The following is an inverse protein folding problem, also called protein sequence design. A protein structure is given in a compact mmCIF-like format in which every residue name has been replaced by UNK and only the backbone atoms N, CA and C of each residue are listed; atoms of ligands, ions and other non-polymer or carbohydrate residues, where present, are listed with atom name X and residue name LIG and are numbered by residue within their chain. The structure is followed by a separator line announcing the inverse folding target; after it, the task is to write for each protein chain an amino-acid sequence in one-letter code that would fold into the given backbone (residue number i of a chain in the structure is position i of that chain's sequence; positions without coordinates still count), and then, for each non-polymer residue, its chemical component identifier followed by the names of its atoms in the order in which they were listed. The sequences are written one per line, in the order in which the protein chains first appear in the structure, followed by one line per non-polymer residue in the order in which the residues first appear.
data_IF_833304612967
#
_entry.id   IF_833304612967
#
_cell.length_a   1.000
_cell.length_b   1.000
_cell.length_c   1.000
_cell.angle_alpha   90.00
_cell.angle_beta   90.00
_cell.angle_gamma   90.00
#
_symmetry.space_group_name_H-M   'P 1'
#
loop_
_entity.id
_entity.type
_entity.pdbx_description
1 polymer ?
#
# COMPACT_ATOMS: atom_id res chain seq x y z
N UNK A 1 81.69 -24.56 -45.17
CA UNK A 1 81.13 -23.72 -44.36
C UNK A 1 79.79 -23.74 -44.35
N UNK A 2 79.32 -24.15 -43.30
CA UNK A 2 78.17 -24.66 -43.33
C UNK A 2 76.98 -23.51 -42.29
N UNK A 3 76.68 -22.51 -43.14
CA UNK A 3 75.53 -21.91 -42.25
C UNK A 3 74.14 -22.39 -41.92
N UNK A 4 73.67 -22.30 -40.80
CA UNK A 4 72.95 -22.79 -39.98
C UNK A 4 71.59 -21.44 -40.06
N UNK A 5 70.59 -22.01 -40.19
CA UNK A 5 69.07 -20.52 -39.63
C UNK A 5 68.97 -21.17 -38.80
N UNK A 6 69.06 -19.47 -37.82
CA UNK A 6 68.57 -19.61 -36.81
C UNK A 6 67.09 -18.75 -36.81
N UNK A 7 65.87 -19.32 -36.82
CA UNK A 7 64.88 -18.45 -36.42
C UNK A 7 63.77 -19.08 -36.55
N UNK A 8 63.19 -19.75 -35.71
CA UNK A 8 61.60 -20.04 -35.60
C UNK A 8 61.05 -20.48 -34.32
N UNK A 9 61.40 -20.00 -33.22
CA UNK A 9 60.95 -20.11 -31.75
C UNK A 9 60.23 -19.49 -30.94
N UNK A 10 60.06 -18.24 -31.87
CA UNK A 10 59.44 -16.36 -31.04
C UNK A 10 58.23 -16.68 -31.03
N UNK A 11 57.66 -16.81 -32.20
CA UNK A 11 56.47 -16.56 -32.21
C UNK A 11 55.18 -17.08 -31.96
N UNK A 12 54.86 -18.42 -31.35
CA UNK A 12 54.32 -19.46 -30.91
C UNK A 12 54.09 -19.81 -29.31
N UNK A 13 54.93 -18.77 -28.42
CA UNK A 13 54.57 -18.21 -27.14
C UNK A 13 53.71 -17.09 -26.78
N UNK A 14 53.82 -16.02 -27.39
CA UNK A 14 53.08 -15.03 -26.97
C UNK A 14 51.58 -15.14 -27.89
N UNK A 15 51.32 -15.93 -28.91
CA UNK A 15 49.93 -15.90 -28.77
C UNK A 15 49.07 -17.01 -28.07
N UNK A 16 49.70 -17.92 -27.05
CA UNK A 16 49.40 -19.01 -26.24
C UNK A 16 49.10 -17.74 -24.88
N UNK A 17 49.68 -16.68 -24.49
CA UNK A 17 49.54 -16.35 -23.42
C UNK A 17 48.56 -15.03 -23.46
N UNK A 18 48.20 -14.49 -24.86
CA UNK A 18 47.24 -13.76 -25.32
C UNK A 18 45.84 -14.50 -25.26
N UNK A 19 45.62 -15.55 -25.55
CA UNK A 19 44.03 -16.48 -24.85
C UNK A 19 43.74 -16.47 -23.68
N UNK A 20 44.99 -16.35 -22.82
CA UNK A 20 44.70 -16.89 -21.50
C UNK A 20 44.11 -15.51 -20.84
N UNK A 21 44.48 -14.67 -21.61
CA UNK A 21 43.57 -13.12 -20.44
C UNK A 21 42.24 -12.61 -21.12
N UNK A 22 41.97 -13.56 -22.31
CA UNK A 22 40.59 -12.98 -22.67
C UNK A 22 39.21 -13.99 -22.15
N UNK A 23 39.34 -14.70 -21.26
CA UNK A 23 38.39 -15.72 -20.63
C UNK A 23 38.37 -15.14 -19.15
N UNK A 24 38.72 -13.78 -19.02
CA UNK A 24 37.85 -13.73 -17.44
C UNK A 24 36.88 -12.70 -17.18
N UNK A 25 36.63 -12.17 -18.38
CA UNK A 25 35.77 -11.03 -18.29
C UNK A 25 33.85 -11.30 -18.37
N UNK A 26 33.36 -12.68 -18.61
CA UNK A 26 32.04 -12.68 -18.77
C UNK A 26 31.70 -12.99 -17.42
N UNK A 27 31.78 -12.75 -16.09
CA UNK A 27 30.71 -12.92 -15.19
C UNK A 27 29.53 -11.47 -15.00
N UNK A 28 29.03 -12.08 -16.14
CA UNK A 28 27.37 -11.45 -15.94
C UNK A 28 27.17 -11.21 -14.28
N UNK A 29 27.22 -9.61 -13.72
CA UNK A 29 26.89 -9.34 -12.83
C UNK A 29 25.07 -9.44 -12.92
N UNK A 30 24.73 -10.96 -12.41
CA UNK A 30 23.06 -10.91 -12.05
C UNK A 30 22.85 -10.15 -11.04
N UNK A 31 22.33 -8.59 -11.47
CA UNK A 31 21.85 -7.71 -10.38
C UNK A 31 20.92 -8.42 -9.93
N UNK A 32 20.74 -8.65 -8.50
CA UNK A 32 19.66 -8.82 -7.73
C UNK A 32 18.86 -8.60 -8.03
N UNK A 33 17.31 -9.69 -8.52
CA UNK A 33 16.42 -9.48 -8.61
C UNK A 33 16.10 -8.69 -7.67
N UNK A 34 15.33 -7.64 -7.45
CA UNK A 34 15.11 -7.04 -6.36
C UNK A 34 13.45 -7.97 -5.90
N UNK A 35 13.53 -8.84 -4.77
CA UNK A 35 12.93 -9.13 -4.93
C UNK A 35 11.06 -8.53 -4.51
N UNK A 36 10.31 -8.85 -5.44
CA UNK A 36 8.86 -8.05 -5.86
C UNK A 36 8.23 -7.78 -4.56
N UNK A 37 8.37 -6.51 -3.61
CA UNK A 37 7.86 -5.96 -2.65
C UNK A 37 6.31 -6.74 -2.36
N UNK A 38 6.16 -6.60 -0.94
CA UNK A 38 4.76 -7.59 -0.60
C UNK A 38 4.04 -6.52 -0.10
N UNK A 39 2.71 -6.19 -0.42
CA UNK A 39 1.33 -5.47 -0.06
C UNK A 39 1.59 -5.66 1.33
N UNK A 40 0.93 -4.33 2.26
CA UNK A 40 1.39 -4.37 3.79
C UNK A 40 0.08 -3.40 3.67
N UNK A 41 -1.31 -3.07 4.17
CA UNK A 41 -1.95 -2.42 4.36
C UNK A 41 -1.88 -1.44 5.59
N UNK A 42 -1.96 -0.35 5.07
CA UNK A 42 -1.37 0.50 6.94
C UNK A 42 -2.94 1.42 6.77
N UNK A 43 -3.46 1.60 7.83
CA UNK A 43 -4.73 2.09 8.23
C UNK A 43 -4.50 3.06 9.17
N UNK A 44 -4.81 4.40 9.09
CA UNK A 44 -4.13 5.56 9.75
C UNK A 44 -5.81 6.24 10.45
N UNK A 45 -6.28 5.81 11.84
CA UNK A 45 -7.60 6.69 12.16
C UNK A 45 -6.99 7.85 12.49
N UNK A 46 -7.52 9.49 12.53
CA UNK A 46 -7.48 10.58 12.63
C UNK A 46 -8.27 11.86 12.75
N UNK A 47 -8.20 12.68 12.98
CA UNK A 47 -8.64 13.94 12.65
C UNK A 47 -8.09 15.40 12.70
N UNK A 48 -8.67 16.31 11.58
CA UNK A 48 -7.78 17.67 12.10
C UNK A 48 -8.12 18.70 13.46
N UNK A 49 -9.56 18.02 13.65
CA UNK A 49 -9.35 18.52 15.64
C UNK A 49 -8.54 17.74 16.64
N UNK A 50 -7.83 16.77 16.16
CA UNK A 50 -6.54 16.07 17.24
C UNK A 50 -5.47 16.63 17.27
N UNK A 51 -4.80 17.44 18.45
CA UNK A 51 -3.85 18.04 18.53
C UNK A 51 -2.38 16.95 18.55
N UNK A 52 -2.96 15.82 18.63
CA UNK A 52 -1.51 14.71 18.70
C UNK A 52 -1.59 13.86 17.24
N UNK A 53 -2.43 14.12 16.57
CA UNK A 53 -2.95 13.69 15.12
C UNK A 53 -1.67 13.92 14.15
N UNK A 54 -1.32 15.36 14.05
CA UNK A 54 -0.11 15.87 12.57
C UNK A 54 1.09 15.24 12.47
N UNK A 55 1.45 14.57 13.90
CA UNK A 55 2.85 13.66 13.64
C UNK A 55 2.48 12.31 13.14
N UNK A 56 1.32 11.54 13.26
CA UNK A 56 1.16 11.05 12.82
C UNK A 56 0.61 10.95 11.15
N UNK A 57 0.14 11.53 10.74
CA UNK A 57 -0.38 12.32 9.33
C UNK A 57 0.99 12.23 8.55
N UNK A 58 2.04 13.26 9.62
CA UNK A 58 3.48 13.27 8.53
C UNK A 58 4.11 12.12 8.59
N UNK A 59 3.96 10.95 9.20
CA UNK A 59 4.77 9.52 9.92
C UNK A 59 4.16 8.55 8.84
N UNK A 60 2.71 8.91 8.01
CA UNK A 60 1.74 8.27 7.32
C UNK A 60 2.26 8.53 5.54
N UNK A 61 2.36 9.53 5.77
CA UNK A 61 3.09 10.02 4.38
C UNK A 61 4.52 9.85 3.89
N UNK A 62 5.36 9.89 5.49
CA UNK A 62 6.98 9.66 4.85
C UNK A 62 6.82 7.56 4.83
N UNK A 63 5.94 7.21 5.07
CA UNK A 63 5.63 5.68 4.94
C UNK A 63 5.37 5.26 3.33
N UNK A 64 4.36 6.00 3.06
CA UNK A 64 3.68 5.99 1.80
C UNK A 64 4.65 6.27 0.49
N UNK A 65 5.42 7.97 0.87
CA UNK A 65 6.26 7.79 -0.50
C UNK A 65 7.74 7.45 -0.45
N UNK A 66 8.07 6.76 0.74
CA UNK A 66 9.58 6.43 0.83
C UNK A 66 9.66 5.32 0.83
N UNK A 67 8.70 4.18 0.99
CA UNK A 67 8.67 3.28 1.12
C UNK A 67 9.73 2.53 2.11
N UNK A 68 9.93 2.97 3.36
CA UNK A 68 11.30 3.09 3.76
C UNK A 68 11.51 1.52 4.54
N UNK A 69 10.68 0.20 4.61
CA UNK A 69 10.46 -1.37 5.00
C UNK A 69 11.00 -2.25 3.49
N UNK A 70 12.32 -2.36 3.81
CA UNK A 70 12.70 -3.66 2.76
C UNK A 70 11.54 -4.73 2.23
N UNK A 71 10.97 -4.78 1.72
CA UNK A 71 10.35 -5.99 1.00
C UNK A 71 8.41 -5.34 1.34
N UNK A 72 8.23 -4.48 1.97
CA UNK A 72 6.79 -4.25 1.80
C UNK A 72 6.61 -3.33 0.87
N UNK A 73 6.05 -3.12 0.05
CA UNK A 73 5.05 -2.19 -0.63
C UNK A 73 3.81 -1.95 0.32
N UNK A 74 3.81 -0.51 0.65
CA UNK A 74 3.08 0.18 1.61
C UNK A 74 1.85 0.70 0.96
N UNK A 75 0.90 0.21 1.54
CA UNK A 75 -1.01 0.65 1.30
C UNK A 75 -1.28 1.30 2.20
N UNK A 76 -1.23 2.99 2.12
CA UNK A 76 -1.99 3.76 2.89
C UNK A 76 -3.03 4.13 2.97
N UNK A 77 -4.10 4.12 4.04
CA UNK A 77 -5.24 4.57 4.14
C UNK A 77 -5.55 5.50 4.91
N UNK A 78 -5.62 6.93 5.09
CA UNK A 78 -6.23 7.99 5.92
C UNK A 78 -7.51 7.94 6.29
N UNK A 79 -8.04 7.88 7.44
CA UNK A 79 -9.21 7.90 7.58
C UNK A 79 -9.51 9.14 8.92
N UNK A 80 -10.28 9.82 8.75
CA UNK A 80 -10.46 10.96 9.66
C UNK A 80 -11.59 10.95 9.92
N UNK A 81 -11.96 10.46 11.55
CA UNK A 81 -13.05 10.48 12.43
C UNK A 81 -13.62 11.23 12.74
N UNK A 82 -14.65 11.72 12.59
CA UNK A 82 -15.88 12.31 13.28
C UNK A 82 -16.16 13.25 14.53
N UNK A 83 -15.56 12.22 15.82
CA UNK A 83 -15.94 12.62 17.06
C UNK A 83 -15.33 13.82 17.74
N UNK A 84 -14.12 14.38 17.18
CA UNK A 84 -13.37 14.89 17.46
C UNK A 84 -14.24 16.72 16.38
N UNK A 85 -15.36 16.57 15.70
CA UNK A 85 -15.78 17.98 15.08
C UNK A 85 -16.57 18.50 16.15
N UNK A 86 -16.70 18.31 17.24
CA UNK A 86 -17.19 18.90 18.38
C UNK A 86 -16.58 20.48 19.09
N UNK A 87 -15.03 20.26 19.00
CA UNK A 87 -14.07 21.29 19.44
C UNK A 87 -13.81 22.62 18.39
N UNK A 88 -14.84 22.83 18.02
CA UNK A 88 -15.01 23.91 17.35
C UNK A 88 -14.52 24.11 15.79
N UNK A 89 -13.86 22.57 15.42
CA UNK A 89 -13.55 22.81 13.91
C UNK A 89 -14.29 21.20 13.42
N UNK A 90 -14.75 21.96 12.40
CA UNK A 90 -15.19 20.50 11.44
C UNK A 90 -14.57 20.24 10.66
N UNK A 91 -13.56 18.99 10.71
CA UNK A 91 -12.70 18.35 9.80
C UNK A 91 -13.38 17.97 8.10
N UNK A 92 -13.36 18.44 7.55
CA UNK A 92 -13.76 18.36 6.19
C UNK A 92 -13.87 16.95 5.66
N UNK A 93 -12.81 16.08 5.63
CA UNK A 93 -12.86 14.67 5.55
C UNK A 93 -13.17 14.15 6.12
N UNK A 94 -13.59 14.09 7.30
CA UNK A 94 -14.12 12.90 8.39
C UNK A 94 -15.80 12.67 7.84
N UNK A 95 -15.85 11.41 8.29
CA UNK A 95 -17.14 10.63 8.13
C UNK A 95 -17.56 10.14 9.70
N UNK A 96 -18.69 9.33 9.62
CA UNK A 96 -19.30 8.52 10.49
C UNK A 96 -18.72 7.66 10.46
N UNK A 97 -18.76 6.65 8.95
CA UNK A 97 -18.43 5.79 8.27
C UNK A 97 -16.93 5.11 8.83
N UNK A 98 -16.47 6.40 8.74
CA UNK A 98 -14.56 5.69 9.26
C UNK A 98 -14.33 5.91 11.07
N UNK A 99 -15.92 6.39 11.44
CA UNK A 99 -15.63 6.51 13.02
C UNK A 99 -16.18 5.10 13.10
N UNK A 100 -16.70 4.04 12.12
CA UNK A 100 -17.63 3.40 12.31
C UNK A 100 -16.80 2.06 12.33
N UNK A 101 -16.18 2.01 11.51
CA UNK A 101 -14.92 1.27 10.69
C UNK A 101 -14.04 1.36 12.08
N UNK A 102 -13.15 2.25 12.72
CA UNK A 102 -12.05 2.21 13.66
C UNK A 102 -13.13 1.82 15.05
N UNK A 103 -14.36 1.97 15.41
CA UNK A 103 -15.24 1.17 16.13
C UNK A 103 -15.09 -0.41 15.94
N UNK A 104 -15.35 -0.67 14.69
CA UNK A 104 -15.26 -2.01 14.66
C UNK A 104 -13.37 -2.91 15.18
N UNK A 105 -12.72 -2.25 14.92
CA UNK A 105 -11.25 -3.00 14.97
C UNK A 105 -11.40 -2.85 16.86
N UNK A 106 -11.42 -1.25 17.32
CA UNK A 106 -11.89 -1.39 18.71
C UNK A 106 -12.51 -2.54 19.70
N UNK A 107 -13.90 -2.90 19.01
CA UNK A 107 -14.44 -3.94 19.75
C UNK A 107 -13.72 -5.46 19.44
N UNK A 108 -13.21 -5.31 18.00
CA UNK A 108 -12.40 -6.72 18.25
C UNK A 108 -11.14 -6.84 18.96
N UNK A 109 -10.53 -5.73 19.28
CA UNK A 109 -9.07 -5.20 19.79
C UNK A 109 -8.99 -5.72 21.51
N UNK A 110 -10.79 -5.15 21.83
CA UNK A 110 -10.93 -4.97 23.24
C UNK A 110 -10.33 -3.73 23.77
N UNK A 111 -10.09 -2.85 22.94
CA UNK A 111 -9.54 -1.59 23.16
C UNK A 111 -10.83 -0.42 23.19
N UNK A 112 -10.40 1.11 23.55
CA UNK A 112 -11.24 1.83 23.21
C UNK A 112 -10.71 2.42 22.06
N UNK A 113 -11.32 3.22 21.32
CA UNK A 113 -11.20 4.14 20.23
C UNK A 113 -10.21 5.19 20.58
N UNK A 114 -9.51 5.36 19.87
CA UNK A 114 -8.40 6.77 19.87
C UNK A 114 -8.05 7.03 18.83
N UNK A 115 -7.55 8.32 18.65
CA UNK A 115 -6.36 8.78 17.73
C UNK A 115 -5.30 9.94 18.21
N UNK A 116 -4.08 9.68 17.62
CA UNK A 116 -3.55 8.91 15.94
C UNK A 116 -3.66 6.95 16.42
N UNK A 117 -4.73 6.29 15.44
CA UNK A 117 -4.47 5.29 15.83
C UNK A 117 -3.77 4.38 14.37
N UNK A 118 -2.81 3.70 14.67
CA UNK A 118 -2.34 2.87 13.00
C UNK A 118 -3.20 1.55 13.47
N UNK A 119 -3.71 1.34 12.47
CA UNK A 119 -3.85 -0.54 11.88
C UNK A 119 -3.42 -1.40 10.80
N UNK A 120 -2.40 -2.30 11.23
CA UNK A 120 -1.55 -2.93 10.05
C UNK A 120 -2.30 -4.19 9.97
N UNK A 121 -2.13 -4.53 8.05
CA UNK A 121 -3.54 -5.53 8.03
C UNK A 121 -4.44 -6.07 8.64
N UNK A 122 -5.52 -5.36 9.45
CA UNK A 122 -6.65 -5.44 9.71
C UNK A 122 -6.38 -5.91 11.61
N UNK A 123 -5.25 -6.43 12.10
CA UNK A 123 -4.80 -7.01 13.33
C UNK A 123 -4.05 -6.47 14.30
N UNK A 124 -3.01 -5.53 13.92
CA UNK A 124 -1.99 -4.84 15.07
C UNK A 124 -2.16 -3.62 14.45
N UNK A 125 -2.45 -2.92 15.92
CA UNK A 125 -2.41 -1.54 16.31
C UNK A 125 -1.46 -0.80 16.75
N UNK A 126 -1.65 0.62 16.72
CA UNK A 126 -0.65 1.08 17.94
C UNK A 126 -0.74 2.45 17.58
N UNK A 127 -0.48 3.34 18.91
CA UNK A 127 -0.29 4.99 18.51
C UNK A 127 0.39 5.74 17.51
N UNK A 128 -0.31 6.23 16.35
CA UNK A 128 0.31 6.28 15.04
C UNK A 128 1.29 7.22 14.94
N UNK A 129 2.14 7.97 15.71
CA UNK A 129 2.88 9.19 15.99
C UNK A 129 4.49 7.97 16.45
N UNK A 130 4.05 6.84 16.48
CA UNK A 130 5.59 6.16 16.89
C UNK A 130 6.33 5.33 15.68
N UNK A 131 7.23 5.91 15.19
CA UNK A 131 7.26 5.55 13.75
C UNK A 131 8.46 4.35 13.84
N UNK A 132 9.16 4.04 15.60
CA UNK A 132 9.76 2.53 15.53
C UNK A 132 8.83 1.68 15.58
N UNK A 133 7.82 1.97 16.09
CA UNK A 133 6.94 0.78 16.22
C UNK A 133 5.70 0.54 14.85
N UNK A 134 5.33 2.08 13.97
CA UNK A 134 5.29 1.88 12.61
C UNK A 134 6.05 0.40 11.80
N UNK A 135 7.73 0.84 11.85
CA UNK A 135 8.63 0.27 11.18
C UNK A 135 8.68 -1.33 11.64
N UNK A 136 8.58 -1.69 12.66
CA UNK A 136 8.95 -2.77 13.10
C UNK A 136 7.14 -3.72 13.08
N UNK A 137 6.27 -3.41 12.62
CA UNK A 137 4.74 -3.52 13.19
C UNK A 137 4.90 -3.82 10.96
N UNK A 138 5.21 -3.18 10.46
CA UNK A 138 5.06 -3.08 9.22
C UNK A 138 6.03 -4.50 8.47
N UNK A 139 7.57 -4.43 9.06
CA UNK A 139 8.71 -5.67 8.78
C UNK A 139 7.78 -6.71 9.32
N UNK A 140 7.14 -6.88 10.35
CA UNK A 140 6.83 -7.86 10.40
C UNK A 140 5.43 -8.37 9.79
N UNK A 141 4.44 -7.46 9.18
CA UNK A 141 3.52 -7.93 8.19
C UNK A 141 4.09 -8.64 7.14
N UNK A 142 5.35 -8.27 6.59
CA UNK A 142 5.82 -8.30 5.33
C UNK A 142 5.40 -10.15 4.96
N UNK A 143 4.86 -10.01 3.90
CA UNK A 143 4.45 -11.78 3.37
C UNK A 143 3.06 -12.23 4.02
N UNK A 144 2.73 -11.80 4.90
CA UNK A 144 1.32 -12.19 5.66
C UNK A 144 0.24 -12.24 4.76
N UNK A 145 0.05 -11.22 3.71
CA UNK A 145 -0.89 -11.33 2.76
C UNK A 145 -1.01 -12.61 1.55
N UNK A 146 -1.56 -13.05 1.69
CA UNK A 146 -0.98 -14.37 0.74
C UNK A 146 -1.80 -14.41 -0.22
N UNK A 147 -3.15 -13.95 -0.45
CA UNK A 147 -3.86 -14.18 -1.69
C UNK A 147 -3.50 -13.01 -2.50
N UNK A 148 -3.30 -12.93 -3.72
CA UNK A 148 -2.87 -12.37 -4.96
C UNK A 148 -4.50 -11.48 -5.04
N UNK A 149 -4.43 -10.32 -5.33
CA UNK A 149 -5.36 -9.30 -5.83
C UNK A 149 -4.69 -8.31 -6.88
N UNK A 150 -5.38 -8.29 -8.06
CA UNK A 150 -5.27 -7.39 -9.31
C UNK A 150 -5.82 -6.22 -9.68
N UNK A 151 -5.32 -5.03 -9.64
CA UNK A 151 -6.34 -4.29 -10.33
C UNK A 151 -5.50 -3.32 -11.60
N UNK A 152 -6.70 -3.75 -12.78
CA UNK A 152 -5.92 -3.39 -14.23
C UNK A 152 -7.22 -2.20 -14.48
N UNK A 153 -6.77 -0.82 -14.90
CA UNK A 153 -7.98 -0.13 -15.37
C UNK A 153 -8.03 -0.31 -16.78
N UNK A 154 -9.68 -0.05 -16.62
CA UNK A 154 -9.99 -0.56 -17.58
C UNK A 154 -10.71 0.67 -18.87
N UNK A 155 -11.62 0.67 -19.11
CA UNK A 155 -12.10 1.73 -20.49
C UNK A 155 -12.55 2.95 -19.42
N UNK A 156 -11.63 4.07 -19.69
CA UNK A 156 -12.39 5.87 -19.20
C UNK A 156 -14.13 5.30 -19.56
N UNK A 157 -14.77 5.46 -18.30
CA UNK A 157 -16.59 5.62 -18.94
C UNK A 157 -16.81 7.15 -18.94
N UNK A 158 -18.17 7.75 -18.60
CA UNK A 158 -18.39 8.95 -18.57
C UNK A 158 -17.88 9.70 -18.04
N UNK A 159 -17.57 11.01 -18.23
CA UNK A 159 -16.72 12.18 -17.44
C UNK A 159 -17.04 11.84 -16.45
N UNK A 160 -16.04 11.58 -15.44
CA UNK A 160 -15.47 11.83 -13.84
C UNK A 160 -16.29 9.98 -13.55
N UNK A 161 -15.87 9.17 -14.40
CA UNK A 161 -15.68 7.78 -13.63
C UNK A 161 -15.05 6.81 -14.80
N UNK A 162 -14.35 6.03 -13.77
CA UNK A 162 -13.11 4.88 -14.66
C UNK A 162 -13.78 3.36 -14.43
N UNK A 163 -13.55 2.76 -15.14
CA UNK A 163 -13.93 1.13 -14.81
C UNK A 163 -12.63 0.52 -14.58
N UNK A 164 -12.70 -0.35 -13.81
CA UNK A 164 -11.44 -1.42 -13.58
C UNK A 164 -11.70 -2.45 -13.42
N UNK A 165 -10.88 -3.81 -13.71
CA UNK A 165 -10.85 -4.96 -13.38
C UNK A 165 -10.09 -5.91 -12.15
N UNK A 166 -11.11 -6.43 -11.63
CA UNK A 166 -10.45 -6.71 -10.47
C UNK A 166 -10.53 -8.27 -9.91
N UNK A 167 -9.39 -8.71 -9.90
CA UNK A 167 -9.69 -10.15 -9.69
C UNK A 167 -8.53 -10.23 -8.55
N UNK A 168 -9.20 -11.55 -7.80
CA UNK A 168 -8.68 -12.13 -6.20
C UNK A 168 -8.39 -13.40 -6.80
N UNK A 169 -7.03 -13.59 -6.47
CA UNK A 169 -6.47 -15.31 -6.34
C UNK A 169 -7.03 -16.24 -5.57
N UNK A 170 -6.16 -17.73 -5.72
CA UNK A 170 -6.80 -18.74 -4.74
C UNK A 170 -6.72 -18.20 -3.51
N UNK A 171 -7.37 -17.92 -2.34
CA UNK A 171 -6.73 -17.75 -1.01
C UNK A 171 -6.21 -18.87 -0.01
N UNK A 172 -6.13 -18.62 0.76
CA UNK A 172 -5.45 -19.60 2.02
C UNK A 172 -6.09 -18.52 3.07
N UNK A 173 -7.39 -19.10 3.44
CA UNK A 173 -8.07 -18.89 4.92
C UNK A 173 -7.43 -19.15 5.85
N UNK A 174 -7.43 -18.48 6.54
CA UNK A 174 -6.85 -18.36 8.09
C UNK A 174 -8.01 -18.75 9.28
N UNK A 175 -9.63 -18.15 9.09
CA UNK A 175 -10.31 -18.45 9.77
C UNK A 175 -11.63 -19.13 9.32
N UNK A 176 -11.61 -20.22 10.12
CA UNK A 176 -12.66 -21.50 9.13
C UNK A 176 -14.31 -20.46 9.35
N UNK A 177 -15.12 -20.70 8.57
CA UNK A 177 -16.62 -20.32 8.89
C UNK A 177 -16.41 -18.49 9.21
N UNK A 178 -15.09 -17.85 8.37
CA UNK A 178 -15.58 -16.37 7.91
C UNK A 178 -15.70 -16.04 6.71
N UNK A 179 -15.45 -15.07 6.31
CA UNK A 179 -16.41 -14.43 4.92
C UNK A 179 -15.50 -13.50 4.31
N UNK A 180 -14.85 -13.81 3.60
CA UNK A 180 -14.07 -12.77 2.71
C UNK A 180 -15.13 -11.87 1.98
N UNK A 181 -15.07 -10.68 2.31
CA UNK A 181 -15.32 -9.28 1.83
C UNK A 181 -14.05 -8.56 1.17
N UNK A 182 -14.53 -8.33 0.04
CA UNK A 182 -13.88 -7.79 -0.92
C UNK A 182 -13.87 -6.41 -1.55
N UNK A 183 -13.02 -5.18 -0.93
CA UNK A 183 -13.65 -3.79 -0.50
C UNK A 183 -12.75 -3.30 -1.93
N UNK A 184 -13.12 -1.91 -2.17
CA UNK A 184 -12.55 -0.96 -2.91
C UNK A 184 -12.78 0.49 -2.63
N UNK A 185 -11.56 0.64 -1.75
CA UNK A 185 -11.10 2.20 -1.59
C UNK A 185 -10.92 3.29 -2.73
N UNK A 186 -11.21 3.94 -3.15
CA UNK A 186 -10.70 5.63 -3.47
C UNK A 186 -10.39 6.39 -2.55
N UNK A 187 -8.64 6.54 -2.34
CA UNK A 187 -8.29 7.67 -1.69
C UNK A 187 -7.14 8.48 -2.68
N UNK A 188 -7.55 9.42 -2.23
CA UNK A 188 -6.77 11.40 -2.90
C UNK A 188 -5.77 11.89 -1.83
N UNK A 189 -4.35 12.12 -2.41
CA UNK A 189 -3.04 12.63 -1.95
C UNK A 189 -3.25 14.23 -2.27
N UNK A 190 -2.27 14.52 -1.33
CA UNK A 190 -1.65 15.75 -1.71
C UNK A 190 -3.11 16.63 -1.04
N UNK A 191 -3.94 16.16 0.17
CA UNK A 191 -4.72 17.51 0.40
C UNK A 191 -4.56 18.21 1.52
N UNK A 192 -4.81 19.54 1.65
CA UNK A 192 -4.51 20.32 3.09
C UNK A 192 -5.67 21.26 3.30
N UNK A 193 -5.70 21.41 4.53
CA UNK A 193 -6.68 22.31 5.29
C UNK A 193 -5.89 23.39 6.18
N UNK A 194 -6.34 24.50 6.05
CA UNK A 194 -6.23 25.86 6.81
C UNK A 194 -6.74 25.88 8.22
N UNK A 195 -6.72 25.57 8.97
CA UNK A 195 -7.71 24.87 10.38
C UNK A 195 -7.69 26.29 10.80
N UNK A 196 -8.63 26.43 11.58
CA UNK A 196 -8.75 28.17 12.07
C UNK A 196 -9.42 28.07 13.24
N UNK A 197 -10.04 26.76 13.82
CA UNK A 197 -10.49 26.90 15.24
C UNK A 197 -10.11 25.49 15.52
N UNK A 198 -10.61 25.14 17.07
CA UNK A 198 -10.10 23.90 17.43
C UNK A 198 -8.64 23.76 17.94
N UNK A 199 -8.28 22.54 18.38
CA UNK A 199 -6.39 22.32 18.74
C UNK A 199 -5.46 22.82 18.19
N UNK A 200 -6.03 22.50 16.76
CA UNK A 200 -5.25 22.70 15.66
C UNK A 200 -5.13 23.92 14.37
N UNK A 201 -5.84 25.24 15.64
CA UNK A 201 -6.03 26.83 14.85
C UNK A 201 -5.00 27.16 14.85
N UNK A 202 -4.65 27.99 13.60
CA UNK A 202 -3.55 28.77 12.81
C UNK A 202 -2.57 27.97 12.22
N UNK A 203 -2.68 26.56 11.99
CA UNK A 203 -1.76 25.25 11.31
C UNK A 203 -2.65 25.18 10.17
N UNK A 204 -1.51 24.58 9.16
CA UNK A 204 -2.09 24.24 7.55
C UNK A 204 -1.58 22.76 8.05
N UNK A 205 -2.53 21.74 7.80
CA UNK A 205 -2.71 20.33 7.91
C UNK A 205 -2.22 19.57 6.29
N UNK A 206 -1.65 18.81 6.28
CA UNK A 206 -1.71 18.08 4.78
C UNK A 206 -1.90 16.46 5.36
N UNK A 207 -2.41 16.30 4.02
CA UNK A 207 -2.64 14.96 3.84
C UNK A 207 -2.47 14.01 2.95
N UNK A 208 -2.22 12.68 3.29
CA UNK A 208 -1.76 11.92 1.82
C UNK A 208 -2.54 10.64 2.21
N UNK A 209 -3.06 9.79 0.61
CA UNK A 209 -3.79 8.28 1.08
C UNK A 209 -5.37 8.80 1.46
N UNK A 210 -5.97 10.12 1.89
CA UNK A 210 -7.07 10.16 2.46
C UNK A 210 -8.23 9.39 1.72
N UNK A 211 -9.06 8.93 2.24
CA UNK A 211 -10.07 7.72 2.07
C UNK A 211 -11.35 8.60 1.69
N UNK A 212 -11.93 8.83 0.49
CA UNK A 212 -13.24 9.47 -0.39
C UNK A 212 -14.18 8.58 0.08
N UNK A 213 -14.06 7.52 -0.37
CA UNK A 213 -15.18 6.51 -0.67
C UNK A 213 -14.44 5.00 -0.16
N UNK A 214 -15.26 3.77 0.22
CA UNK A 214 -15.17 2.32 0.76
C UNK A 214 -16.47 1.75 0.71
N UNK A 215 -15.96 0.96 -0.75
CA UNK A 215 -17.36 0.22 -1.13
C UNK A 215 -17.00 -1.92 -1.10
N UNK A 216 -18.14 -2.30 -0.43
CA UNK A 216 -18.07 -3.42 -0.84
C UNK A 216 -18.16 -4.03 -1.70
N UNK A 217 -17.58 -4.46 -2.50
CA UNK A 217 -17.57 -5.03 -3.93
C UNK A 217 -18.30 -6.31 -4.27
N UNK A 218 -18.43 -7.61 -3.12
CA UNK A 218 -18.43 -8.11 -3.25
C UNK A 218 -17.86 -9.11 -2.31
N UNK A 219 -18.00 -10.72 -2.72
CA UNK A 219 -17.38 -11.77 -1.67
C UNK A 219 -16.66 -12.68 -2.42
N UNK A 220 -15.30 -13.16 -1.95
CA UNK A 220 -14.63 -14.40 -2.48
C UNK A 220 -14.98 -15.46 -1.83
N UNK A 221 -14.92 -16.17 -2.48
CA UNK A 221 -15.35 -18.05 -2.50
C UNK A 221 -14.10 -18.78 -2.13
N UNK A 222 -13.66 -19.21 -0.63
CA UNK A 222 -12.59 -19.55 -1.39
C UNK A 222 -12.29 -21.16 -1.56
N UNK A 223 -13.62 -21.65 -1.80
CA UNK A 223 -13.30 -22.99 -2.88
C UNK A 223 -13.28 -22.87 -4.26
N UNK A 224 -12.85 -21.41 -4.46
CA UNK A 224 -12.38 -21.10 -6.46
C UNK A 224 -11.33 -22.00 -6.58
N UNK A 225 -11.35 -22.37 -7.78
CA UNK A 225 -10.37 -23.42 -8.34
C UNK A 225 -9.20 -22.69 -8.63
N UNK A 226 -9.27 -21.25 -9.13
CA UNK A 226 -8.28 -20.76 -10.14
C UNK A 226 -8.27 -18.69 -9.69
N UNK A 227 -9.60 -18.48 -9.64
CA UNK A 227 -10.08 -16.93 -8.77
C UNK A 227 -11.03 -17.24 -7.50
N UNK A 228 -11.19 -16.44 -6.71
CA UNK A 228 -11.88 -16.44 -5.61
C UNK A 228 -12.47 -15.28 -5.59
N UNK A 229 -12.47 -14.64 -6.62
CA UNK A 229 -13.26 -13.16 -7.42
C UNK A 229 -12.89 -12.94 -8.46
N UNK A 230 -13.35 -12.04 -9.25
CA UNK A 230 -13.68 -11.06 -10.41
C UNK A 230 -14.94 -10.42 -10.59
N UNK A 231 -14.41 -8.62 -10.85
CA UNK A 231 -16.15 -7.67 -10.74
C UNK A 231 -14.88 -7.01 -11.70
N UNK A 232 -15.77 -5.99 -12.57
CA UNK A 232 -15.90 -4.80 -13.08
C UNK A 232 -16.17 -3.83 -12.75
N UNK A 233 -16.01 -3.13 -11.24
CA UNK A 233 -16.79 -2.09 -10.58
C UNK A 233 -16.16 -1.07 -11.70
N UNK A 234 -17.18 0.03 -11.86
CA UNK A 234 -17.39 1.46 -12.28
C UNK A 234 -17.19 2.71 -10.94
N UNK A 235 -15.50 2.61 -11.02
CA UNK A 235 -15.63 4.13 -10.00
C UNK A 235 -16.39 5.18 -10.44
N UNK A 236 -17.08 5.85 -9.58
CA UNK A 236 -17.77 7.69 -10.03
C UNK A 236 -16.42 8.17 -9.20
N UNK A 237 -16.17 9.40 -9.64
CA UNK A 237 -15.31 10.66 -8.89
C UNK A 237 -16.02 11.73 -8.87
N UNK A 238 -16.57 11.90 -7.37
CA UNK A 238 -16.93 13.62 -7.40
C UNK A 238 -16.53 14.53 -7.74
N UNK A 239 -16.68 15.58 -8.36
CA UNK A 239 -16.35 16.63 -8.82
C UNK A 239 -15.20 17.31 -8.50
N UNK A 240 -15.43 17.63 -7.26
CA UNK A 240 -13.93 18.37 -6.41
C UNK A 240 -12.93 16.99 -6.30
N UNK A 241 -12.85 16.51 -6.73
CA UNK A 241 -11.65 15.48 -6.48
C UNK A 241 -10.17 15.79 -7.78
N UNK A 242 -9.32 15.58 -7.31
CA UNK A 242 -8.50 15.87 -8.26
C UNK A 242 -8.03 14.24 -8.90
N UNK A 243 -8.82 14.02 -9.96
CA UNK A 243 -8.30 12.95 -10.42
C UNK A 243 -6.96 12.38 -10.72
N UNK A 244 -6.21 13.21 -10.87
CA UNK A 244 -4.26 12.91 -11.40
C UNK A 244 -4.06 12.78 -9.86
N UNK A 245 -4.82 12.88 -9.02
CA UNK A 245 -4.00 12.50 -7.15
C UNK A 245 -4.65 11.27 -6.75
N UNK A 246 -5.49 10.70 -7.28
CA UNK A 246 -6.64 9.37 -6.86
C UNK A 246 -5.79 8.07 -6.94
N UNK A 247 -6.11 6.96 -5.86
CA UNK A 247 -5.92 5.81 -6.10
C UNK A 247 -6.65 4.94 -5.95
N UNK A 248 -7.11 3.93 -6.58
CA UNK A 248 -8.04 2.78 -6.38
C UNK A 248 -7.06 1.74 -5.37
N UNK A 249 -7.70 1.52 -4.00
CA UNK A 249 -6.67 -0.09 -3.37
C UNK A 249 -8.11 -1.17 -3.21
N UNK A 250 -7.81 -1.92 -3.63
CA UNK A 250 -8.64 -3.70 -3.49
C UNK A 250 -8.15 -4.12 -2.84
N UNK A 251 -8.68 -4.61 -1.22
CA UNK A 251 -8.02 -5.14 -0.21
C UNK A 251 -9.51 -6.19 0.24
N UNK A 252 -8.96 -7.53 0.43
CA UNK A 252 -10.13 -8.78 0.70
C UNK A 252 -9.62 -8.99 2.34
N UNK A 253 -11.15 -8.81 3.18
CA UNK A 253 -10.65 -8.43 4.72
C UNK A 253 -12.02 -9.68 5.17
N UNK A 254 -11.52 -10.56 5.82
CA UNK A 254 -12.65 -11.15 6.80
C UNK A 254 -13.04 -10.41 7.50
N UNK A 255 -14.76 -10.83 7.63
CA UNK A 255 -15.92 -10.21 8.20
C UNK A 255 -15.36 -10.03 9.58
N UNK A 256 -15.33 -11.41 10.32
CA UNK A 256 -15.78 -11.46 11.71
C UNK A 256 -14.10 -10.72 12.24
N UNK A 257 -13.06 -11.48 11.69
CA UNK A 257 -11.45 -11.47 12.27
C UNK A 257 -10.90 -10.01 12.19
N UNK A 258 -11.52 -8.84 10.57
CA UNK A 258 -11.06 -8.19 9.94
C UNK A 258 -9.84 -7.79 10.01
N UNK A 259 -8.74 -9.30 9.43
CA UNK A 259 -8.04 -9.51 8.61
C UNK A 259 -7.75 -9.43 7.58
N UNK A 260 -6.96 -8.66 6.88
CA UNK A 260 -6.91 -8.55 5.82
C UNK A 260 -5.99 -9.76 5.31
N UNK A 261 -6.68 -10.20 3.74
CA UNK A 261 -5.82 -11.52 3.34
C UNK A 261 -5.22 -11.06 2.13
N UNK A 262 -5.17 -9.74 1.11
CA UNK A 262 -4.79 -9.69 0.27
C UNK A 262 -5.15 -8.14 -0.15
N UNK A 263 -4.03 -7.32 -0.73
CA UNK A 263 -4.45 -6.28 -1.21
C UNK A 263 -3.56 -5.90 -2.34
N UNK A 264 -4.18 -4.89 -2.87
CA UNK A 264 -3.42 -3.93 -4.34
C UNK A 264 -3.85 -2.57 -4.57
N UNK A 265 -2.75 -1.85 -4.48
CA UNK A 265 -3.47 -0.54 -5.14
C UNK A 265 -2.82 0.05 -6.80
N UNK A 266 -3.58 0.84 -6.85
CA UNK A 266 -3.40 1.41 -8.59
C UNK A 266 -3.66 2.90 -8.51
N UNK A 267 -2.75 3.69 -9.49
CA UNK A 267 -2.98 5.30 -9.13
C UNK A 267 -4.32 5.51 -10.61
N UNK A 268 -4.80 6.13 -10.73
CA UNK A 268 -5.59 6.58 -11.43
C UNK A 268 -5.00 7.40 -12.75
N UNK A 269 -5.00 6.46 -14.07
CA UNK A 269 -4.75 7.30 -15.07
C UNK A 269 -5.35 8.25 -16.11
N UNK A 270 -5.11 9.59 -16.48
CA UNK A 270 -6.55 10.42 -16.56
C UNK A 270 -5.31 10.36 -18.12
#
# INVERSE_FOLDING_TARGET
MRNYPVAAFGLSLVLFLACLILSAEARAQSSPVEAARRPVLVELFTSEGCSSCPPADALLQQLEQQQPVPGAEIIAIEEHVDYWNHDGWIDPFSSPEWTQRQQTYAALLKEDSYTPEVVVNGRRHFVGNNAQRAKLEIENAVGGLKTEVTIASGREGSKGSQQFSVSVGKMERKTADDVAEVWLAVTEDGLHSSVSLGENAGHVLHHVATLRSLHKIGVADANGASASFTAEPVVKFDSHWNVENLHVTVFVQEKKSRQILGAASTKIKS
#
